data_IF_708294577367
#
_entry.id   IF_708294577367
#
_cell.length_a   1.000
_cell.length_b   1.000
_cell.length_c   1.000
_cell.angle_alpha   90.00
_cell.angle_beta   90.00
_cell.angle_gamma   90.00
#
_symmetry.space_group_name_H-M   'P 1'
#
loop_
_entity.id
_entity.type
_entity.pdbx_description
1 polymer ?
#
# COMPACT_ATOMS: atom_id res chain seq x y z
N UNK A 1 -13.01 -7.87 -0.51
CA UNK A 1 -13.43 -8.07 0.80
C UNK A 1 -14.54 -6.90 0.61
N UNK A 2 -15.35 -6.92 1.59
CA UNK A 2 -16.78 -5.76 1.48
C UNK A 2 -15.66 -4.32 2.69
N UNK A 3 -14.91 -4.23 3.02
CA UNK A 3 -13.68 -3.41 3.58
C UNK A 3 -13.04 -2.47 2.44
N UNK A 4 -12.71 -3.05 1.64
CA UNK A 4 -11.92 -2.38 0.51
C UNK A 4 -12.58 -1.32 0.10
N UNK A 5 -11.51 -0.35 0.05
CA UNK A 5 -11.83 1.02 -1.08
C UNK A 5 -10.89 1.53 -1.36
N UNK A 6 -10.98 1.61 -2.95
CA UNK A 6 -10.05 2.57 -3.77
C UNK A 6 -10.86 3.99 -3.12
N UNK A 7 -8.81 4.55 -3.09
CA UNK A 7 -8.78 6.30 -2.50
C UNK A 7 -9.57 6.79 -3.94
N UNK A 8 -10.63 7.91 -4.03
CA UNK A 8 -11.63 8.67 -4.95
C UNK A 8 -10.22 9.73 -4.32
N UNK A 9 -10.33 10.31 -6.03
CA UNK A 9 -9.65 11.89 -5.71
C UNK A 9 -10.54 13.20 -6.59
N UNK A 10 -11.46 12.28 -7.14
CA UNK A 10 -12.70 13.04 -8.34
C UNK A 10 -12.91 14.91 -7.67
N UNK A 11 -13.02 14.70 -6.36
CA UNK A 11 -13.14 16.12 -5.80
C UNK A 11 -12.42 16.80 -4.96
N UNK A 12 -11.21 16.29 -4.46
CA UNK A 12 -10.19 16.63 -4.03
C UNK A 12 -8.65 16.09 -4.41
N UNK A 13 -8.30 16.69 -5.41
CA UNK A 13 -6.79 15.91 -6.28
C UNK A 13 -5.74 16.18 -4.89
N UNK A 14 -6.03 16.82 -4.14
CA UNK A 14 -4.47 16.99 -3.19
C UNK A 14 -4.26 15.70 -2.16
N UNK A 15 -5.77 14.68 -1.62
CA UNK A 15 -5.87 13.73 -0.85
C UNK A 15 -4.85 12.50 -1.80
N UNK A 16 -4.59 12.57 -3.01
CA UNK A 16 -3.66 12.01 -3.59
C UNK A 16 -2.09 11.93 -3.44
N UNK A 17 -1.72 13.50 -3.29
CA UNK A 17 -0.14 13.64 -2.95
C UNK A 17 0.08 12.62 -2.26
N UNK A 18 1.37 12.30 -2.68
CA UNK A 18 2.61 12.43 -3.80
C UNK A 18 2.31 11.64 -5.19
N UNK A 19 1.00 10.72 -5.06
CA UNK A 19 0.61 10.43 -6.41
C UNK A 19 -0.64 10.72 -6.98
N UNK A 20 -0.57 10.29 -8.16
CA UNK A 20 -1.35 11.30 -9.28
C UNK A 20 -2.93 10.37 -9.34
N UNK A 21 -3.89 11.86 -9.30
CA UNK A 21 -5.35 11.50 -9.53
C UNK A 21 -5.19 11.12 -10.92
N UNK A 22 -5.79 10.36 -11.74
CA UNK A 22 -5.95 9.40 -12.95
C UNK A 22 -7.64 9.20 -13.15
N UNK A 23 -8.67 9.63 -13.64
CA UNK A 23 -9.71 8.94 -13.67
C UNK A 23 -10.54 9.11 -12.70
N UNK A 24 -10.35 10.02 -11.56
CA UNK A 24 -10.99 9.91 -10.60
C UNK A 24 -10.71 9.08 -9.31
N UNK A 25 -9.59 8.40 -9.76
CA UNK A 25 -8.85 7.62 -8.69
C UNK A 25 -7.77 7.90 -8.68
N UNK A 26 -6.78 7.47 -7.11
CA UNK A 26 -4.88 7.80 -6.86
C UNK A 26 -4.15 6.47 -7.40
N UNK A 27 -3.84 6.90 -8.52
CA UNK A 27 -2.89 6.12 -8.99
C UNK A 27 -1.73 6.07 -8.73
N UNK A 28 -0.57 5.23 -8.41
CA UNK A 28 0.27 4.82 -8.15
C UNK A 28 1.41 4.63 -9.19
N UNK A 29 2.63 4.83 -9.18
CA UNK A 29 3.71 4.16 -10.17
C UNK A 29 4.96 4.17 -9.65
N UNK A 30 5.46 3.25 -9.38
CA UNK A 30 6.96 2.91 -8.45
C UNK A 30 8.11 2.45 -9.55
N UNK A 31 8.87 2.52 -9.84
CA UNK A 31 10.51 1.98 -10.49
C UNK A 31 11.26 1.23 -9.09
N UNK A 32 11.27 -0.35 -9.31
CA UNK A 32 12.27 -0.60 -8.00
C UNK A 32 13.79 -0.32 -8.43
N UNK A 33 14.80 -0.66 -7.74
CA UNK A 33 16.50 -0.41 -7.80
C UNK A 33 16.83 -1.52 -8.85
N UNK A 34 15.81 -2.74 -9.21
CA UNK A 34 15.74 -4.13 -9.82
C UNK A 34 15.84 -3.56 -11.29
N UNK A 35 14.92 -2.32 -12.03
CA UNK A 35 13.83 -1.86 -13.21
C UNK A 35 12.92 -2.86 -13.01
N UNK A 36 12.25 -3.15 -12.05
CA UNK A 36 11.28 -3.78 -12.46
C UNK A 36 9.87 -2.56 -12.04
N UNK A 37 8.81 -2.55 -12.51
CA UNK A 37 8.03 -1.52 -12.50
C UNK A 37 6.40 -1.91 -12.10
N UNK A 38 5.97 -1.09 -10.91
CA UNK A 38 4.75 -1.36 -10.50
C UNK A 38 3.74 -0.36 -10.71
N UNK A 39 2.63 0.08 -11.05
CA UNK A 39 2.14 0.37 -11.13
C UNK A 39 0.03 0.22 -10.48
N UNK A 40 -0.55 1.03 -10.32
CA UNK A 40 -2.02 0.69 -9.40
C UNK A 40 -2.37 1.92 -9.11
N UNK A 41 -3.75 1.34 -8.17
CA UNK A 41 -4.58 2.03 -7.41
C UNK A 41 -4.05 2.06 -5.89
N UNK A 42 -4.09 3.50 -5.81
CA UNK A 42 -4.14 3.20 -4.05
C UNK A 42 -5.55 2.94 -3.39
N UNK A 43 -5.29 2.38 -2.75
CA UNK A 43 -6.89 1.76 -1.80
C UNK A 43 -6.64 1.72 -0.55
N UNK A 44 -7.58 1.41 0.33
CA UNK A 44 -7.40 1.62 2.09
C UNK A 44 -8.46 0.17 1.83
N UNK A 45 -7.50 -0.68 3.12
CA UNK A 45 -8.18 -1.91 3.77
C UNK A 45 -7.74 -1.94 4.91
N UNK A 46 -8.44 -3.23 5.71
CA UNK A 46 -8.60 -4.00 6.68
C UNK A 46 -7.50 -4.85 6.99
N UNK A 47 -6.05 -4.81 7.54
CA UNK A 47 -4.98 -6.26 7.85
C UNK A 47 -5.13 -6.18 9.14
N UNK A 48 -5.13 -7.89 9.35
CA UNK A 48 -5.08 -8.05 10.68
C UNK A 48 -3.39 -8.66 10.65
N UNK A 49 -3.03 -8.41 12.05
CA UNK A 49 -1.51 -8.75 12.32
C UNK A 49 -1.72 -9.42 13.94
N UNK A 50 -0.80 -10.98 13.52
CA UNK A 50 -1.06 -11.30 15.16
C UNK A 50 0.70 -10.42 15.48
N UNK A 51 0.60 -10.03 16.76
CA UNK A 51 0.91 -9.10 17.55
C UNK A 51 1.43 -9.64 18.92
N UNK A 52 2.50 -10.23 19.07
CA UNK A 52 2.87 -11.48 20.06
C UNK A 52 3.43 -10.11 20.95
N UNK A 53 2.75 -9.97 22.84
CA UNK A 53 1.95 -11.03 23.15
C UNK A 53 0.37 -10.51 23.43
N UNK A 54 0.43 -9.45 22.67
CA UNK A 54 -1.03 -8.46 22.61
C UNK A 54 -2.35 -9.27 21.59
N UNK A 55 -1.63 -9.82 20.93
CA UNK A 55 -2.88 -10.92 20.22
C UNK A 55 -3.52 -10.01 18.68
N UNK A 56 -4.15 -10.65 18.46
CA UNK A 56 -4.99 -10.03 17.28
C UNK A 56 -4.77 -8.44 16.51
N UNK A 57 -4.12 -7.57 16.20
CA UNK A 57 -4.09 -6.29 15.88
C UNK A 57 -5.09 -5.97 14.31
N UNK A 58 -5.76 -5.57 13.95
CA UNK A 58 -6.43 -4.91 12.92
C UNK A 58 -6.25 -3.10 12.50
N UNK A 59 -5.67 -2.69 11.86
CA UNK A 59 -5.49 -1.73 10.89
C UNK A 59 -6.09 -1.38 9.92
N UNK A 60 -6.49 0.18 9.85
CA UNK A 60 -6.71 0.36 7.97
C UNK A 60 -5.30 0.81 7.43
N UNK A 61 -4.76 -0.29 6.65
CA UNK A 61 -3.91 0.40 5.67
C UNK A 61 -4.29 1.03 4.04
N UNK A 62 -3.59 1.56 3.57
CA UNK A 62 -3.62 2.26 2.43
C UNK A 62 -2.39 1.62 1.64
N UNK A 63 -2.42 1.20 0.78
CA UNK A 63 -1.61 0.13 -0.02
C UNK A 63 -2.34 0.55 -1.43
N UNK A 64 -0.78 -0.30 -2.58
CA UNK A 64 -1.05 -0.07 -4.01
C UNK A 64 -1.70 -1.40 -4.23
N UNK A 65 -2.91 -1.27 -4.60
CA UNK A 65 -3.12 -2.85 -5.88
C UNK A 65 -2.96 -2.53 -7.00
N UNK A 66 -1.95 -3.44 -7.39
CA UNK A 66 -1.34 -3.32 -8.31
C UNK A 66 -2.32 -3.90 -9.32
N UNK A 67 -2.06 -3.34 -10.79
CA UNK A 67 -3.01 -3.37 -12.16
C UNK A 67 -1.94 -4.14 -13.07
N UNK A 68 -1.17 -3.35 -13.41
CA UNK A 68 0.52 -3.55 -14.30
C UNK A 68 1.61 -3.56 -13.67
N UNK A 69 2.54 -4.37 -13.90
CA UNK A 69 3.31 -5.24 -12.71
C UNK A 69 4.31 -6.01 -14.49
N UNK A 70 5.64 -5.48 -14.71
CA UNK A 70 6.58 -5.84 -15.47
C UNK A 70 7.90 -5.63 -14.89
N UNK A 71 8.83 -7.27 -15.23
CA UNK A 71 10.08 -7.18 -15.09
C UNK A 71 9.91 -7.87 -13.75
N UNK A 72 9.06 -8.28 -12.85
CA UNK A 72 8.80 -8.62 -11.31
C UNK A 72 9.64 -9.97 -11.23
N UNK A 73 10.88 -9.89 -10.62
CA UNK A 73 11.71 -11.29 -10.39
C UNK A 73 12.18 -11.35 -8.80
N UNK A 74 11.69 -10.92 -8.24
CA UNK A 74 12.06 -11.29 -6.63
C UNK A 74 11.76 -12.08 -5.81
N UNK A 75 11.01 -12.97 -6.55
CA UNK A 75 10.95 -14.69 -6.03
C UNK A 75 11.11 -15.44 -7.55
N UNK A 76 11.96 -15.15 -8.69
CA UNK A 76 12.37 -15.85 -9.25
C UNK A 76 13.01 -17.21 -9.42
N UNK A 77 13.99 -16.91 -8.43
CA UNK A 77 14.70 -18.28 -7.80
C UNK A 77 13.92 -19.49 -6.92
N UNK A 78 12.81 -18.91 -6.55
CA UNK A 78 11.97 -20.17 -5.62
C UNK A 78 10.60 -19.95 -5.71
N UNK A 79 10.72 -20.58 -7.47
CA UNK A 79 8.91 -20.71 -7.87
C UNK A 79 7.85 -21.43 -6.83
N UNK A 80 8.60 -22.27 -5.29
CA UNK A 80 7.22 -22.00 -4.22
C UNK A 80 6.82 -21.14 -3.67
N UNK A 81 7.95 -20.25 -3.75
CA UNK A 81 7.26 -19.12 -2.82
C UNK A 81 6.09 -18.47 -3.94
N UNK A 82 5.23 -18.08 -3.61
CA UNK A 82 4.54 -17.54 -3.68
C UNK A 82 4.43 -16.23 -3.23
N UNK A 83 4.62 -15.02 -4.17
CA UNK A 83 4.47 -13.63 -3.67
C UNK A 83 3.44 -12.84 -4.31
N UNK A 84 2.37 -12.54 -3.64
CA UNK A 84 1.41 -11.63 -4.00
C UNK A 84 1.58 -9.82 -3.90
N UNK A 85 2.75 -9.70 -3.10
CA UNK A 85 3.13 -8.34 -3.22
C UNK A 85 4.01 -7.95 -2.42
N UNK A 86 4.38 -6.63 -2.38
CA UNK A 86 5.83 -5.89 -1.73
C UNK A 86 5.16 -5.72 -0.56
N UNK A 87 6.53 -5.45 0.74
CA UNK A 87 5.86 -4.56 1.95
C UNK A 87 6.82 -3.59 2.19
N UNK A 88 6.66 -2.53 2.08
CA UNK A 88 7.35 -1.72 1.82
C UNK A 88 7.58 -0.98 3.87
N UNK A 89 9.24 -1.20 3.83
CA UNK A 89 9.56 -0.67 5.45
C UNK A 89 10.30 0.88 5.66
N UNK A 90 10.47 1.28 4.01
CA UNK A 90 11.34 2.33 3.92
C UNK A 90 10.27 3.82 4.59
N UNK A 91 11.08 5.51 4.47
CA UNK A 91 10.95 6.27 5.56
C UNK A 91 9.49 7.27 4.76
N UNK A 92 9.11 6.52 3.81
CA UNK A 92 7.63 7.19 3.10
C UNK A 92 6.53 7.07 4.33
N UNK A 93 5.68 8.14 4.54
CA UNK A 93 4.18 8.50 4.76
C UNK A 93 3.18 7.51 5.00
N UNK A 94 3.77 6.33 3.79
CA UNK A 94 2.60 5.13 3.49
C UNK A 94 3.30 3.80 3.48
N UNK A 95 4.96 3.88 4.35
CA UNK A 95 5.42 2.64 4.61
C UNK A 95 4.82 2.16 5.55
N UNK A 96 4.37 0.87 5.42
CA UNK A 96 3.37 0.05 6.61
C UNK A 96 4.11 0.71 8.36
N UNK A 97 4.93 0.57 8.98
CA UNK A 97 5.14 1.45 9.99
C UNK A 97 4.80 3.17 10.33
N UNK A 98 5.35 3.71 9.39
CA UNK A 98 4.84 4.94 9.36
C UNK A 98 3.61 5.64 9.22
N UNK A 99 2.61 4.84 8.82
CA UNK A 99 1.48 4.65 8.33
C UNK A 99 0.66 4.79 10.21
N UNK A 100 -0.73 6.16 10.48
CA UNK A 100 -1.10 6.83 11.52
C UNK A 100 -2.30 5.67 12.08
N UNK A 101 -2.73 5.16 12.57
CA UNK A 101 -4.03 4.33 12.97
C UNK A 101 -4.78 5.39 13.06
N UNK A 102 -6.14 5.16 12.16
CA UNK A 102 -7.15 6.19 11.98
C UNK A 102 -7.70 6.31 12.72
N UNK A 103 -7.84 6.18 14.10
CA UNK A 103 -8.49 6.09 15.64
C UNK A 103 -7.41 7.37 16.36
N UNK A 104 -6.24 7.26 15.81
CA UNK A 104 -5.41 8.27 16.95
C UNK A 104 -4.68 9.34 15.66
N UNK A 105 -5.33 10.34 15.49
CA UNK A 105 -5.00 11.38 14.88
C UNK A 105 -3.96 12.16 15.63
N UNK A 106 -2.52 12.03 15.89
CA UNK A 106 -1.92 12.33 16.15
C UNK A 106 -1.32 11.55 17.57
N UNK A 107 -0.03 11.08 17.26
CA UNK A 107 1.41 10.76 18.40
C UNK A 107 2.14 10.79 17.89
N UNK A 108 2.82 11.36 16.71
CA UNK A 108 4.38 11.05 16.73
C UNK A 108 5.10 11.66 17.79
N UNK A 109 5.95 10.99 18.82
CA UNK A 109 6.96 11.36 19.78
C UNK A 109 8.09 11.35 19.43
#
# INVERSE_FOLDING_TARGET
SQTYRPLRCQHDPKVCKPHKCVRGFCEYSIQYADDSHSKGIIAQEKFTFDAHPRGKETKDIRFGCGVDQRNISFAKDYPENQVAGVLGLGWAPYALHAQPDPETGSRSS
#
